data_IF_432510794905
#
_entry.id   IF_432510794905
#
_cell.length_a   1.000
_cell.length_b   1.000
_cell.length_c   1.000
_cell.angle_alpha   90.00
_cell.angle_beta   90.00
_cell.angle_gamma   90.00
#
_symmetry.space_group_name_H-M   'P 1'
#
loop_
_entity.id
_entity.type
_entity.pdbx_description
1 polymer ?
#
# COMPACT_ATOMS: atom_id res chain seq x y z
N UNK A 1 10.85 -23.58 2.32
CA UNK A 1 9.73 -22.84 1.81
C UNK A 1 9.88 -21.31 1.02
N UNK A 2 9.52 -20.63 0.35
CA UNK A 2 9.60 -18.87 0.33
C UNK A 2 8.87 -18.85 0.94
N UNK A 3 8.71 -17.97 1.64
CA UNK A 3 7.82 -16.56 1.87
C UNK A 3 6.95 -16.16 0.97
N UNK A 4 5.68 -16.20 0.76
CA UNK A 4 4.89 -15.08 -0.26
C UNK A 4 4.85 -13.70 0.57
N UNK A 5 6.04 -13.27 0.75
CA UNK A 5 5.82 -11.89 1.55
C UNK A 5 6.93 -11.06 0.91
N UNK A 6 7.11 -9.96 0.69
CA UNK A 6 8.25 -8.77 0.80
C UNK A 6 8.14 -7.73 1.88
N UNK A 7 8.93 -7.01 2.48
CA UNK A 7 8.75 -5.91 3.13
C UNK A 7 9.75 -4.79 3.47
N UNK A 8 9.93 -4.17 3.90
CA UNK A 8 11.03 -2.82 3.81
C UNK A 8 10.72 -1.92 4.70
N UNK A 9 11.54 -1.82 5.74
CA UNK A 9 11.81 -1.07 6.95
C UNK A 9 12.53 -0.10 6.94
N UNK A 10 12.28 1.65 7.05
CA UNK A 10 12.89 2.72 7.81
C UNK A 10 12.50 3.29 8.59
N UNK A 11 13.59 3.86 9.14
CA UNK A 11 13.47 4.45 10.60
C UNK A 11 13.38 6.02 10.03
N UNK A 12 12.10 6.74 10.41
CA UNK A 12 12.10 7.65 10.33
C UNK A 12 11.86 8.87 11.06
N UNK A 13 12.40 9.62 11.41
CA UNK A 13 12.25 11.10 12.37
C UNK A 13 10.73 11.64 12.78
N UNK A 14 10.12 10.87 13.05
CA UNK A 14 9.05 11.81 12.87
C UNK A 14 8.50 10.74 13.64
N UNK A 15 6.72 11.09 14.48
CA UNK A 15 6.00 10.27 15.63
C UNK A 15 5.20 9.68 14.81
N UNK A 16 4.81 8.56 15.42
CA UNK A 16 3.84 7.78 14.34
C UNK A 16 2.49 7.65 14.66
N UNK A 17 2.10 9.37 14.97
CA UNK A 17 0.70 9.60 14.67
C UNK A 17 1.05 10.71 13.35
N UNK A 18 1.83 10.92 13.20
CA UNK A 18 2.24 11.72 12.15
C UNK A 18 2.34 11.21 10.59
N UNK A 19 3.03 9.99 11.03
CA UNK A 19 3.26 8.97 9.94
C UNK A 19 1.68 8.08 10.01
N UNK A 20 0.60 7.86 11.16
CA UNK A 20 -0.43 7.30 10.32
C UNK A 20 -1.18 7.89 9.63
N UNK A 21 -1.39 9.68 9.64
CA UNK A 21 -2.17 10.73 9.99
C UNK A 21 -2.33 10.36 8.01
N UNK A 22 -1.10 9.71 7.42
CA UNK A 22 -0.76 10.11 6.19
C UNK A 22 -1.02 9.07 5.22
N UNK A 23 -0.94 7.86 5.91
CA UNK A 23 -0.96 6.30 5.40
C UNK A 23 -2.69 6.12 5.60
N UNK A 24 -3.17 6.73 6.87
CA UNK A 24 -4.35 6.10 6.68
C UNK A 24 -5.45 7.00 5.96
N UNK A 25 -5.09 8.18 5.49
CA UNK A 25 -5.61 8.88 3.65
C UNK A 25 -5.64 8.26 2.88
N UNK A 26 -6.77 7.74 2.18
CA UNK A 26 -6.58 7.62 1.00
C UNK A 26 -5.78 8.62 -0.55
N UNK A 27 -6.05 9.89 -0.29
CA UNK A 27 -5.61 11.20 -0.90
C UNK A 27 -3.58 11.02 -0.43
N UNK A 28 -3.41 10.30 0.96
CA UNK A 28 -1.75 10.67 1.44
C UNK A 28 -1.42 9.29 0.64
N UNK A 29 -2.26 7.94 0.57
CA UNK A 29 -1.66 7.02 -0.48
C UNK A 29 -0.60 7.67 -2.01
N UNK A 30 -1.31 8.37 -2.97
CA UNK A 30 -0.91 8.66 -4.13
C UNK A 30 0.39 9.61 -3.65
N UNK A 31 0.44 10.64 -2.44
CA UNK A 31 1.17 11.22 -2.15
C UNK A 31 2.49 10.82 -1.72
N UNK A 32 2.60 9.26 -2.03
CA UNK A 32 3.62 8.42 -0.75
C UNK A 32 4.04 7.49 -1.87
N UNK A 33 3.08 7.21 -3.04
CA UNK A 33 3.45 6.10 -4.04
C UNK A 33 5.13 6.35 -4.71
N UNK A 34 5.45 5.26 -4.32
CA UNK A 34 6.66 4.81 -5.17
C UNK A 34 6.73 4.34 -6.49
N UNK A 35 5.45 3.44 -6.75
CA UNK A 35 5.39 2.79 -8.12
C UNK A 35 5.11 3.66 -9.26
N UNK A 36 4.72 4.71 -8.90
CA UNK A 36 4.49 5.67 -10.08
C UNK A 36 2.70 5.15 -10.57
N UNK A 37 2.46 4.15 -10.26
CA UNK A 37 0.81 3.67 -10.83
C UNK A 37 -0.38 4.21 -9.93
N UNK A 38 0.17 4.89 -8.77
CA UNK A 38 -1.59 5.88 -8.45
C UNK A 38 -1.60 6.96 -8.65
N UNK A 39 -2.68 7.58 -9.90
CA UNK A 39 -2.79 8.80 -10.69
C UNK A 39 -3.65 9.27 -9.62
N UNK A 40 -4.78 9.13 -8.49
CA UNK A 40 -5.33 9.85 -7.69
C UNK A 40 -6.42 9.12 -7.17
N UNK A 41 -6.74 9.31 -6.10
CA UNK A 41 -7.60 8.91 -5.01
C UNK A 41 -9.17 9.35 -5.12
N UNK A 42 -10.40 8.79 -5.70
CA UNK A 42 -11.57 9.35 -5.55
C UNK A 42 -11.82 9.75 -4.03
N UNK A 43 -12.59 10.51 -3.99
CA UNK A 43 -13.14 11.34 -2.93
C UNK A 43 -13.38 9.77 -1.42
N UNK A 44 -12.76 9.94 -0.53
CA UNK A 44 -12.58 9.02 0.35
C UNK A 44 -12.73 9.31 1.88
N UNK A 45 -13.28 9.27 2.57
CA UNK A 45 -12.66 9.52 4.12
C UNK A 45 -11.05 8.72 4.67
N UNK A 46 -10.76 9.44 6.18
CA UNK A 46 -9.66 8.50 6.16
C UNK A 46 -10.08 7.47 6.66
N UNK A 47 -9.36 6.31 6.67
CA UNK A 47 -9.95 5.07 6.82
C UNK A 47 -9.75 4.76 8.56
N UNK A 48 -11.29 4.40 9.32
CA UNK A 48 -11.04 4.00 10.68
C UNK A 48 -11.54 2.54 11.20
N UNK A 49 -11.82 1.91 9.77
CA UNK A 49 -12.36 0.41 10.41
C UNK A 49 -12.02 -0.51 9.27
N UNK A 50 -12.14 -1.69 9.76
CA UNK A 50 -12.07 -2.92 9.10
C UNK A 50 -13.63 -3.42 7.68
N UNK A 51 -13.38 -2.80 6.72
CA UNK A 51 -14.05 -2.96 5.74
C UNK A 51 -14.35 -1.92 4.88
N UNK A 52 -13.77 -0.66 5.44
CA UNK A 52 -13.71 0.61 4.60
C UNK A 52 -13.27 0.29 3.25
N UNK A 53 -13.57 0.80 2.66
CA UNK A 53 -13.12 0.95 1.32
C UNK A 53 -12.49 1.99 0.49
N UNK A 54 -11.79 2.31 -0.66
CA UNK A 54 -11.31 3.81 -1.52
C UNK A 54 -10.83 2.90 -2.60
N UNK A 55 -11.31 3.85 -3.55
CA UNK A 55 -10.79 3.67 -5.04
C UNK A 55 -9.88 4.54 -5.60
N UNK A 56 -8.51 3.94 -6.03
CA UNK A 56 -7.86 4.52 -6.30
C UNK A 56 -7.93 4.18 -8.30
N UNK A 57 -7.65 5.85 -9.16
CA UNK A 57 -7.04 5.34 -10.14
C UNK A 57 -5.79 5.30 -10.69
N UNK A 58 -5.57 4.29 -11.46
CA UNK A 58 -4.48 3.33 -11.44
C UNK A 58 -3.78 3.98 -12.98
N UNK A 59 -2.61 4.10 -13.10
CA UNK A 59 -1.81 4.00 -14.75
C UNK A 59 -0.68 2.87 -14.32
N UNK A 60 -0.44 1.97 -15.34
CA UNK A 60 0.12 0.27 -15.37
C UNK A 60 1.29 0.76 -16.55
N UNK A 61 1.83 1.64 -16.99
CA UNK A 61 2.64 2.37 -17.43
C UNK A 61 3.77 2.07 -17.05
N UNK A 62 4.32 2.02 -15.88
CA UNK A 62 5.27 1.63 -15.02
C UNK A 62 5.88 0.41 -14.65
N UNK A 63 5.06 -0.51 -14.99
CA UNK A 63 4.86 -2.18 -15.06
C UNK A 63 5.00 -2.01 -16.47
N UNK A 64 4.27 -1.69 -17.38
CA UNK A 64 3.80 -2.13 -18.92
C UNK A 64 3.88 -3.69 -18.98
N UNK A 65 3.26 -4.35 -18.16
CA UNK A 65 3.33 -5.72 -18.12
C UNK A 65 2.50 -6.68 -18.62
N UNK A 66 1.12 -5.41 -19.01
CA UNK A 66 -0.26 -6.38 -19.89
C UNK A 66 -0.92 -5.61 -20.52
N UNK A 67 -0.65 -5.77 -22.11
CA UNK A 67 -0.41 -5.20 -23.06
C UNK A 67 -1.99 -4.71 -23.33
N UNK A 68 -2.12 -3.20 -23.52
CA UNK A 68 -3.42 -2.28 -23.66
C UNK A 68 -4.32 -2.22 -22.12
N UNK A 69 -3.34 -2.38 -21.16
CA UNK A 69 -4.17 -2.09 -19.55
C UNK A 69 -3.07 -0.88 -19.10
N UNK A 70 -3.61 0.22 -19.72
CA UNK A 70 -2.66 1.73 -19.11
C UNK A 70 -3.59 2.45 -17.76
N UNK A 71 -4.76 2.45 -18.39
CA UNK A 71 -5.47 3.23 -17.02
C UNK A 71 -7.03 2.50 -16.73
N UNK A 72 -7.28 1.92 -15.21
CA UNK A 72 -8.16 1.42 -14.86
C UNK A 72 -8.11 1.90 -12.78
N UNK A 73 -8.98 1.13 -12.77
CA UNK A 73 -9.42 1.36 -11.03
C UNK A 73 -9.38 0.68 -10.36
N UNK A 74 -9.19 0.51 -8.97
CA UNK A 74 -8.57 -0.64 -7.98
C UNK A 74 -9.73 -0.13 -7.13
N UNK A 75 -10.30 -1.11 -6.41
CA UNK A 75 -11.40 -0.83 -5.05
C UNK A 75 -10.48 -1.66 -3.92
N UNK A 76 -9.41 -0.93 -2.85
CA UNK A 76 -9.15 -1.25 -1.65
C UNK A 76 -10.00 -1.64 -0.56
N UNK A 77 -9.87 -2.74 0.12
CA UNK A 77 -10.82 -3.06 1.24
C UNK A 77 -9.65 -3.39 2.71
N UNK A 78 -10.72 -2.26 3.29
CA UNK A 78 -9.17 -2.82 5.03
C UNK A 78 -9.53 -3.98 5.18
N UNK A 79 -8.59 -4.72 5.62
CA UNK A 79 -8.41 -5.59 6.47
C UNK A 79 -8.25 -5.84 7.49
N UNK A 80 -7.01 -5.21 8.14
CA UNK A 80 -6.37 -5.24 9.50
C UNK A 80 -6.54 -3.19 9.82
N UNK A 81 -6.81 -3.14 10.82
CA UNK A 81 -6.54 -1.44 11.21
C UNK A 81 -5.87 -1.28 12.99
N UNK A 82 -5.46 -0.93 13.07
CA UNK A 82 -4.67 -0.78 14.66
C UNK A 82 -4.56 0.93 14.91
N UNK A 83 -5.28 1.95 14.89
CA UNK A 83 -5.00 2.99 14.92
C UNK A 83 -3.47 3.76 15.26
N UNK A 84 -2.65 4.39 14.29
CA UNK A 84 -1.49 4.63 14.91
C UNK A 84 0.10 3.91 14.79
N UNK A 85 -0.84 2.47 14.33
CA UNK A 85 0.49 1.36 14.12
C UNK A 85 -0.14 0.28 13.01
N UNK A 86 -0.67 -0.02 13.14
CA UNK A 86 -1.04 -0.91 11.82
C UNK A 86 -2.42 -0.48 10.50
N UNK A 87 -2.36 -1.00 8.89
CA UNK A 87 -2.91 -0.47 8.03
C UNK A 87 -2.39 -1.41 7.07
N UNK A 88 -3.49 -2.14 6.99
CA UNK A 88 -3.64 -3.34 5.60
C UNK A 88 -4.98 -2.80 4.99
N UNK A 89 -4.40 -3.22 3.89
CA UNK A 89 -5.74 -3.49 2.60
C UNK A 89 -5.44 -4.93 1.51
N UNK A 90 -6.58 -5.20 1.12
CA UNK A 90 -6.84 -5.88 0.02
C UNK A 90 -7.05 -5.41 -0.99
N UNK A 91 -6.57 -5.69 -2.86
CA UNK A 91 -7.39 -5.35 -4.00
C UNK A 91 -7.94 -5.75 -4.58
N UNK A 92 -9.10 -5.00 -5.09
CA UNK A 92 -10.18 -5.94 -6.42
C UNK A 92 -10.39 -5.05 -7.08
N UNK A 93 -10.68 -5.26 -8.88
CA UNK A 93 -11.57 -4.12 -9.29
C UNK A 93 -12.41 -4.02 -8.88
N UNK A 94 -13.61 -3.02 -9.12
CA UNK A 94 -14.53 -1.98 -8.17
C UNK A 94 -15.48 -3.44 -8.37
N UNK A 95 -16.62 -3.64 -7.82
CA UNK A 95 -17.67 -4.51 -7.43
C UNK A 95 -17.28 -5.66 -8.10
N UNK A 96 -16.26 -6.66 -7.68
CA UNK A 96 -15.54 -7.91 -8.05
C UNK A 96 -14.99 -8.20 -6.64
N UNK A 97 -15.09 -9.42 -6.23
CA UNK A 97 -14.45 -9.82 -5.11
C UNK A 97 -12.98 -9.83 -5.20
N UNK A 98 -12.07 -9.52 -4.00
CA UNK A 98 -10.72 -9.14 -3.59
C UNK A 98 -9.72 -10.31 -4.21
N UNK A 99 -8.41 -9.73 -4.54
CA UNK A 99 -7.59 -11.19 -5.57
C UNK A 99 -6.93 -11.79 -4.65
N UNK A 100 -6.74 -11.16 -3.28
CA UNK A 100 -6.55 -11.42 -1.83
C UNK A 100 -5.24 -11.15 -1.77
N UNK A 101 -4.09 -10.83 -2.59
CA UNK A 101 -2.94 -9.97 -1.41
C UNK A 101 -3.29 -9.02 -1.07
N UNK A 102 -2.18 -8.33 -0.09
CA UNK A 102 -2.55 -7.45 0.82
C UNK A 102 -1.39 -6.33 0.87
N UNK A 103 -1.24 -5.52 0.56
CA UNK A 103 -0.77 -4.33 1.12
C UNK A 103 -0.47 -3.70 2.73
N UNK A 104 0.67 -3.38 3.31
CA UNK A 104 0.38 -2.86 4.48
C UNK A 104 1.35 -1.92 4.76
N UNK A 105 0.83 -1.29 6.10
CA UNK A 105 1.82 -0.26 6.64
C UNK A 105 1.94 -0.72 8.13
N UNK A 106 3.09 -0.84 8.91
CA UNK A 106 3.33 -1.62 9.86
C UNK A 106 4.40 -0.11 10.83
N UNK A 107 3.56 0.45 11.85
CA UNK A 107 4.58 1.38 12.94
C UNK A 107 4.85 0.79 14.47
N UNK A 108 6.59 1.09 14.17
CA UNK A 108 6.63 0.41 15.80
C UNK A 108 7.42 1.99 16.44
N UNK A 109 6.79 2.19 17.12
CA UNK A 109 7.52 3.55 17.78
C UNK A 109 8.80 3.35 18.54
N UNK A 110 9.85 4.11 18.36
CA UNK A 110 11.25 3.87 18.86
C UNK A 110 11.01 4.90 20.13
N UNK A 111 10.80 6.02 19.95
CA UNK A 111 10.48 6.88 20.73
C UNK A 111 9.13 8.13 20.37
N UNK A 112 9.14 8.99 20.97
CA UNK A 112 8.01 10.22 20.81
C UNK A 112 8.48 10.86 19.51
N UNK A 113 9.99 10.81 18.91
CA UNK A 113 10.19 11.45 17.74
C UNK A 113 10.80 10.54 16.56
N UNK A 114 10.66 9.41 16.98
CA UNK A 114 11.34 8.29 15.78
C UNK A 114 10.10 7.07 15.90
N UNK A 115 9.83 6.76 14.25
CA UNK A 115 9.26 5.41 14.10
C UNK A 115 10.13 3.97 13.26
N UNK A 116 10.51 3.09 13.71
CA UNK A 116 10.34 2.30 12.47
C UNK A 116 9.10 1.89 11.56
N UNK A 117 9.04 2.27 10.11
CA UNK A 117 7.48 2.14 9.46
C UNK A 117 8.25 0.88 8.61
N UNK A 118 7.24 0.20 8.49
CA UNK A 118 7.67 -1.40 7.42
C UNK A 118 6.68 -1.19 6.51
N UNK A 119 6.79 -1.18 5.54
CA UNK A 119 5.58 -1.11 4.39
C UNK A 119 5.69 -2.78 3.52
N UNK A 120 4.75 -3.87 3.94
CA UNK A 120 4.85 -5.59 3.06
C UNK A 120 3.86 -5.42 1.99
N UNK A 121 4.18 -6.11 1.67
CA UNK A 121 3.01 -7.30 0.63
C UNK A 121 3.15 -8.42 0.63
N UNK A 122 1.94 -9.22 0.70
CA UNK A 122 1.68 -10.41 0.95
C UNK A 122 0.60 -10.98 0.34
N UNK A 123 1.31 -12.33 -0.61
CA UNK A 123 0.15 -12.70 -1.51
C UNK A 123 -0.10 -13.89 -1.14
N UNK A 124 0.10 -14.60 0.10
CA UNK A 124 -0.09 -16.21 0.59
C UNK A 124 -1.76 -16.69 0.09
N UNK A 125 -2.84 -15.15 0.09
CA UNK A 125 -4.08 -15.78 0.23
C UNK A 125 -4.45 -15.14 -1.34
N UNK A 126 -3.84 -15.41 -2.30
CA UNK A 126 -3.94 -15.06 -3.79
C UNK A 126 -4.95 -15.88 -4.26
N UNK A 127 -6.16 -15.14 -4.89
CA UNK A 127 -7.13 -16.22 -5.27
C UNK A 127 -6.39 -17.45 -6.46
N UNK A 128 -6.79 -18.54 -6.86
CA UNK A 128 -5.86 -19.39 -7.31
C UNK A 128 -5.85 -19.42 -8.82
N UNK A 129 -6.77 -18.40 -9.19
CA UNK A 129 -7.01 -18.32 -10.77
C UNK A 129 -5.41 -17.20 -11.13
N UNK A 130 -5.01 -16.25 -10.22
CA UNK A 130 -3.86 -15.42 -9.98
C UNK A 130 -2.81 -16.41 -10.47
N UNK A 131 -2.57 -17.47 -9.59
CA UNK A 131 -1.14 -18.19 -9.56
C UNK A 131 -1.32 -19.56 -10.39
N UNK A 132 -2.55 -19.50 -11.50
CA UNK A 132 -2.55 -20.20 -12.45
C UNK A 132 -2.19 -19.86 -13.86
N UNK A 133 -2.06 -18.17 -13.73
CA UNK A 133 -1.93 -17.33 -14.74
C UNK A 133 -0.13 -17.38 -14.81
N UNK A 134 0.17 -17.72 -13.85
CA UNK A 134 2.12 -17.58 -13.48
C UNK A 134 2.43 -16.27 -13.39
N UNK A 135 1.86 -15.43 -12.93
CA UNK A 135 2.08 -14.16 -12.55
C UNK A 135 3.41 -13.90 -11.96
N UNK A 136 4.73 -13.56 -11.87
CA UNK A 136 5.61 -13.41 -10.74
C UNK A 136 5.03 -12.28 -10.27
N UNK A 137 5.60 -12.20 -8.84
CA UNK A 137 5.19 -12.17 -7.38
C UNK A 137 6.44 -11.57 -6.55
N UNK A 138 6.54 -10.48 -5.86
CA UNK A 138 5.27 -9.30 -5.36
C UNK A 138 5.40 -8.40 -7.18
N UNK A 139 4.12 -7.78 -7.39
CA UNK A 139 3.69 -7.45 -8.81
C UNK A 139 4.22 -6.49 -8.93
N UNK A 140 3.94 -5.65 -7.70
CA UNK A 140 5.15 -4.18 -7.50
C UNK A 140 6.54 -4.52 -7.21
N UNK A 141 7.86 -4.35 -7.51
CA UNK A 141 8.83 -4.58 -7.50
C UNK A 141 9.23 -4.20 -5.42
N UNK A 142 10.06 -4.32 -5.03
CA UNK A 142 10.29 -4.41 -3.12
C UNK A 142 11.35 -2.82 -3.82
N UNK A 143 11.80 -2.38 -4.74
CA UNK A 143 12.52 -0.83 -4.66
C UNK A 143 11.66 0.17 -5.01
N UNK A 144 10.13 -0.13 -5.11
CA UNK A 144 9.14 0.93 -5.26
C UNK A 144 8.37 0.77 -3.59
N UNK A 145 8.58 -0.11 -3.14
CA UNK A 145 8.13 -0.07 -1.70
C UNK A 145 9.13 1.20 -0.76
N UNK A 146 10.57 0.62 -0.84
CA UNK A 146 11.50 1.50 -0.83
C UNK A 146 11.21 3.27 -0.96
N UNK A 147 11.23 2.92 -2.44
CA UNK A 147 10.89 4.60 -2.98
C UNK A 147 9.46 5.06 -2.15
N UNK A 148 8.26 4.53 -1.87
CA UNK A 148 7.26 4.64 -0.57
C UNK A 148 7.75 5.25 0.32
N UNK A 149 8.89 4.52 0.88
CA UNK A 149 9.25 4.94 2.06
C UNK A 149 10.15 5.51 2.19
N UNK A 150 11.15 6.56 1.23
CA UNK A 150 11.61 7.90 1.16
C UNK A 150 10.39 8.60 0.58
N UNK A 151 9.90 8.24 -0.14
CA UNK A 151 8.55 9.62 -0.01
C UNK A 151 7.82 10.10 0.97
N UNK A 152 7.76 9.15 1.80
CA UNK A 152 7.00 9.18 3.30
C UNK A 152 7.61 10.07 3.95
N UNK A 153 8.83 9.34 4.65
CA UNK A 153 10.03 10.08 4.94
C UNK A 153 10.38 11.44 4.67
N UNK A 154 10.78 12.01 3.18
CA UNK A 154 10.44 13.53 3.03
C UNK A 154 9.15 14.32 3.50
N UNK A 155 8.09 13.97 3.23
CA UNK A 155 6.72 14.38 3.43
C UNK A 155 6.40 14.69 4.98
N UNK A 156 6.90 13.73 5.81
CA UNK A 156 6.93 14.03 7.91
C UNK A 156 7.81 14.24 8.28
N UNK A 157 9.02 14.55 7.52
CA UNK A 157 10.45 15.28 8.10
C UNK A 157 10.64 16.92 7.37
N UNK A 158 9.93 17.13 6.20
CA UNK A 158 9.64 18.54 5.73
C UNK A 158 9.05 19.61 6.80
N UNK A 159 10.16 20.25 8.00
CA UNK A 159 9.34 20.74 8.45
C UNK A 159 8.37 22.30 8.55
#
# INVERSE_FOLDING_TARGET
MSAERVSVTRRIAAPAAAIYAIVSDPAGHVRIDGSGMLDAAADAPVLTAVGDTFDIHMDRTPLNDIPGLVKYSVRNTVTQIEPGHLLEWTIGAPDQPPLGHVYGWLLTPVSDTETDVTNYCDWTNIVQALRDAGRTWPIVPVEMLEESLTKLDKIVTAG
#
